data_IF_843407255755
#
_entry.id   IF_843407255755
#
_cell.length_a   1.000
_cell.length_b   1.000
_cell.length_c   1.000
_cell.angle_alpha   90.00
_cell.angle_beta   90.00
_cell.angle_gamma   90.00
#
_symmetry.space_group_name_H-M   'P 1'
#
loop_
_entity.id
_entity.type
_entity.pdbx_description
1 polymer ?
#
# COMPACT_ATOMS: atom_id res chain seq x y z
N UNK A 1 6.73 -7.81 -4.51
CA UNK A 1 5.52 -8.04 -3.55
C UNK A 1 4.49 -7.41 -4.40
N UNK A 2 3.37 -7.88 -4.16
CA UNK A 2 1.97 -7.14 -4.79
C UNK A 2 1.48 -6.84 -3.32
N UNK A 3 0.55 -5.82 -3.81
CA UNK A 3 0.09 -4.83 -2.26
C UNK A 3 -1.17 -4.03 -2.41
N UNK A 4 -1.94 -4.36 -1.70
CA UNK A 4 -3.54 -3.79 -2.10
C UNK A 4 -3.95 -3.20 -0.11
N UNK A 5 -5.24 -2.30 -0.31
CA UNK A 5 -5.90 -2.33 0.82
C UNK A 5 -6.38 -3.17 0.91
N UNK A 6 -7.08 -3.04 2.53
CA UNK A 6 -8.78 -4.10 2.36
C UNK A 6 -9.02 -3.16 3.62
N UNK A 7 -10.32 -2.73 3.58
CA UNK A 7 -10.94 -2.21 5.00
C UNK A 7 -11.43 -3.38 6.08
N UNK A 8 -11.67 -4.89 5.48
CA UNK A 8 -11.65 -5.74 6.26
C UNK A 8 -10.64 -7.02 6.02
N UNK A 9 -9.60 -6.86 6.74
CA UNK A 9 -8.63 -7.91 6.66
C UNK A 9 -9.22 -9.75 5.94
N UNK A 10 -10.18 -9.89 6.56
CA UNK A 10 -11.04 -10.92 6.43
C UNK A 10 -11.99 -11.19 5.20
N UNK A 11 -12.13 -10.14 4.53
CA UNK A 11 -12.73 -9.86 3.33
C UNK A 11 -12.02 -9.39 2.05
N UNK A 12 -11.90 -10.22 1.08
CA UNK A 12 -11.06 -9.91 -0.29
C UNK A 12 -11.35 -9.14 -1.23
N UNK A 13 -12.46 -8.80 -0.75
CA UNK A 13 -13.62 -7.99 -2.07
C UNK A 13 -13.53 -6.46 -1.28
N UNK A 14 -13.33 -6.28 0.18
CA UNK A 14 -12.79 -5.14 0.65
C UNK A 14 -11.69 -4.00 0.10
N UNK A 15 -11.61 -3.96 -0.86
CA UNK A 15 -10.31 -3.30 -1.25
C UNK A 15 -10.52 -1.87 -1.81
N UNK A 16 -9.36 -1.22 -1.15
CA UNK A 16 -10.15 0.11 -1.19
C UNK A 16 -8.65 1.00 -1.79
N UNK A 17 -8.34 2.10 -1.58
CA UNK A 17 -7.53 2.61 -1.67
C UNK A 17 -6.22 2.67 -0.87
N UNK A 18 -5.23 2.72 -1.20
CA UNK A 18 -3.86 2.24 0.23
C UNK A 18 -3.99 3.93 0.89
N UNK A 19 -4.29 3.13 2.42
CA UNK A 19 -4.06 4.60 3.15
C UNK A 19 -5.53 4.77 3.75
N UNK A 20 -6.96 4.22 3.00
CA UNK A 20 -8.26 3.91 3.58
C UNK A 20 -8.38 2.78 4.22
N UNK A 21 -7.81 1.98 4.07
CA UNK A 21 -8.09 0.81 4.77
C UNK A 21 -7.31 0.35 6.08
N UNK A 22 -6.62 -1.20 6.33
CA UNK A 22 -6.85 -1.80 7.87
C UNK A 22 -5.34 -2.46 7.50
N UNK A 23 -4.53 -2.19 6.34
CA UNK A 23 -2.98 -2.62 6.26
C UNK A 23 -1.84 -1.94 6.63
N UNK A 24 -1.31 -2.83 7.47
CA UNK A 24 -0.24 -1.79 8.41
C UNK A 24 0.93 -1.44 7.22
N UNK A 25 0.62 -0.63 6.66
CA UNK A 25 2.21 -0.38 5.53
C UNK A 25 3.34 0.16 6.60
N UNK A 26 3.27 1.20 7.28
CA UNK A 26 4.66 1.01 8.06
C UNK A 26 5.08 0.05 9.06
N UNK A 27 4.55 -1.23 9.36
CA UNK A 27 4.87 -2.11 9.68
C UNK A 27 5.16 -2.55 8.76
N UNK A 28 5.02 -2.92 7.68
CA UNK A 28 5.57 -3.59 6.62
C UNK A 28 6.37 -3.23 6.20
N UNK A 29 6.45 -1.65 5.85
CA UNK A 29 8.03 -1.70 4.97
C UNK A 29 8.96 -1.28 6.08
N UNK A 30 8.56 -0.92 7.48
CA UNK A 30 10.19 -1.44 8.22
C UNK A 30 10.86 -2.52 8.35
N UNK A 31 9.63 -3.45 8.25
CA UNK A 31 9.84 -5.18 8.32
C UNK A 31 10.77 -5.62 6.99
N UNK A 32 10.55 -4.57 5.60
CA UNK A 32 10.99 -5.28 4.35
C UNK A 32 12.36 -4.24 4.31
N UNK A 33 12.67 -3.34 5.03
CA UNK A 33 14.21 -2.52 4.99
C UNK A 33 14.89 -3.03 6.12
N UNK A 34 14.25 -4.05 7.46
CA UNK A 34 15.24 -4.43 8.12
C UNK A 34 15.71 -5.58 7.61
N UNK A 35 14.57 -6.30 6.84
CA UNK A 35 14.87 -7.46 6.14
C UNK A 35 15.93 -7.36 4.62
N UNK A 36 16.57 -5.79 4.19
CA UNK A 36 17.04 -5.71 3.27
C UNK A 36 16.48 -6.70 1.93
N UNK A 37 14.84 -6.15 1.90
CA UNK A 37 14.36 -6.82 0.55
C UNK A 37 14.62 -5.74 -0.64
N UNK A 38 15.37 -6.45 -1.19
CA UNK A 38 15.64 -5.79 -2.39
C UNK A 38 15.18 -5.99 -3.72
N UNK A 39 13.68 -6.52 -3.66
CA UNK A 39 12.82 -6.50 -4.63
C UNK A 39 11.93 -5.40 -4.82
N UNK A 40 10.60 -5.63 -5.33
CA UNK A 40 9.47 -4.29 -5.73
C UNK A 40 8.73 -4.39 -4.60
N UNK A 41 7.86 -3.16 -4.44
CA UNK A 41 6.17 -3.38 -3.79
C UNK A 41 5.64 -2.73 -4.85
N UNK A 42 4.44 -3.57 -5.62
CA UNK A 42 3.69 -2.73 -6.42
C UNK A 42 2.87 -2.70 -6.34
N UNK A 43 1.89 -1.90 -6.36
CA UNK A 43 0.53 -1.96 -6.27
C UNK A 43 -0.28 -2.56 -6.56
N UNK A 44 -1.53 -3.42 -6.80
CA UNK A 44 -2.13 -4.31 -6.67
C UNK A 44 -3.38 -3.83 -6.54
N UNK A 45 -3.89 -2.90 -7.82
CA UNK A 45 -5.33 -2.12 -7.77
C UNK A 45 -5.57 -2.57 -8.71
N UNK A 46 -7.14 -3.20 -8.04
CA UNK A 46 -8.11 -4.13 -8.89
C UNK A 46 -9.12 -3.82 -8.48
N UNK A 47 -10.01 -2.25 -8.19
CA UNK A 47 -11.23 -1.24 -7.90
C UNK A 47 -10.94 -0.41 -9.12
N UNK A 48 -12.15 0.38 -9.23
CA UNK A 48 -12.13 1.35 -10.04
C UNK A 48 -11.88 1.33 -11.65
N UNK A 49 -12.16 -0.01 -12.40
CA UNK A 49 -11.51 -0.40 -13.67
C UNK A 49 -11.36 0.59 -14.58
N UNK A 50 -12.90 1.26 -14.69
CA UNK A 50 -13.39 2.43 -15.67
C UNK A 50 -12.45 3.22 -15.63
N UNK A 51 -12.23 4.29 -14.24
CA UNK A 51 -11.38 5.61 -14.08
C UNK A 51 -10.09 5.09 -12.66
N UNK A 52 -8.97 4.34 -12.79
CA UNK A 52 -8.15 3.61 -11.75
C UNK A 52 -7.26 4.76 -11.60
N UNK A 53 -6.85 5.75 -12.13
CA UNK A 53 -5.69 6.31 -12.03
C UNK A 53 -5.92 7.60 -10.50
N UNK A 54 -7.40 8.09 -10.48
CA UNK A 54 -6.92 8.95 -9.29
C UNK A 54 -6.89 8.32 -8.02
N UNK A 55 -6.95 6.88 -8.05
CA UNK A 55 -7.40 5.81 -6.81
C UNK A 55 -5.76 4.96 -6.43
N UNK A 56 -5.04 5.00 -7.73
CA UNK A 56 -3.77 4.57 -7.94
C UNK A 56 -3.38 6.01 -7.67
N UNK A 57 -2.88 6.79 -8.13
CA UNK A 57 -1.93 8.32 -7.40
C UNK A 57 -2.05 8.26 -5.97
N UNK A 58 -3.30 8.69 -5.46
CA UNK A 58 -3.51 8.44 -3.90
C UNK A 58 -2.61 7.42 -3.23
N UNK A 59 -3.04 5.73 -3.57
CA UNK A 59 -2.17 5.02 -3.09
C UNK A 59 -0.79 4.85 -2.89
N UNK A 60 -0.34 5.36 -4.04
CA UNK A 60 1.33 5.41 -4.17
C UNK A 60 1.30 6.69 -3.58
N UNK A 61 0.92 7.94 -3.41
CA UNK A 61 1.06 8.91 -2.62
C UNK A 61 1.21 8.46 -1.10
N UNK A 62 0.30 7.87 -0.84
CA UNK A 62 0.61 7.60 0.68
C UNK A 62 1.72 6.52 1.03
N UNK A 63 2.01 5.37 -0.03
CA UNK A 63 3.01 4.56 0.16
C UNK A 63 4.52 5.33 0.02
N UNK A 64 4.61 6.51 -0.56
CA UNK A 64 5.70 7.18 -0.44
C UNK A 64 5.94 7.73 0.51
N UNK A 65 4.79 8.40 0.87
CA UNK A 65 4.74 9.20 2.37
C UNK A 65 5.27 8.37 3.14
N UNK A 66 4.84 7.04 3.18
CA UNK A 66 5.18 6.80 4.59
C UNK A 66 6.72 6.15 4.48
N UNK A 67 7.32 5.75 3.90
CA UNK A 67 8.42 5.50 3.18
C UNK A 67 9.28 6.77 4.14
N UNK A 68 9.09 8.04 2.74
CA UNK A 68 9.55 9.52 3.49
C UNK A 68 9.57 9.71 4.95
N UNK A 69 8.57 9.39 5.60
CA UNK A 69 8.36 9.31 7.64
C UNK A 69 9.11 8.31 8.09
N UNK A 70 9.29 7.16 7.48
CA UNK A 70 10.41 6.43 7.97
C UNK A 70 11.60 6.50 7.72
N UNK A 71 11.95 7.36 6.74
CA UNK A 71 13.98 7.89 6.67
C UNK A 71 13.77 9.30 7.21
N UNK A 72 12.60 9.68 7.77
CA UNK A 72 13.06 10.97 9.03
C UNK A 72 13.18 10.80 10.17
N UNK A 73 12.93 9.75 10.72
CA UNK A 73 12.80 9.18 12.13
C UNK A 73 13.95 8.39 12.73
#
# INVERSE_FOLDING_TARGET
>A
MHVKDLNDMSVKESQCDVGDGAMPFPAIFKQLKKMNYQGCVNLEYEINAKDPLPGMQRSFSYMRGVLAGLAAA
#
